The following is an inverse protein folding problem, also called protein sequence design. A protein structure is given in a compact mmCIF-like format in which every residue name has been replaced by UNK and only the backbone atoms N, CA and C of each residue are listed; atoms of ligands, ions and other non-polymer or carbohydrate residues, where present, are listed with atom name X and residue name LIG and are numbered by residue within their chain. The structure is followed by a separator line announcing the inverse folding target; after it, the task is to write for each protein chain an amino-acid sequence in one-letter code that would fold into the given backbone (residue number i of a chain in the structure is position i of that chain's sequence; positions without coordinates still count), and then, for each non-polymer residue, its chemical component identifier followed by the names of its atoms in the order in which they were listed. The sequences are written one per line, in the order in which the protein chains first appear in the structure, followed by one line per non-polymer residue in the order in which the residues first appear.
data_IF_175169929768
#
_entry.id   IF_175169929768
#
_cell.length_a   1.000
_cell.length_b   1.000
_cell.length_c   1.000
_cell.angle_alpha   90.00
_cell.angle_beta   90.00
_cell.angle_gamma   90.00
#
_symmetry.space_group_name_H-M   'P 1'
#
loop_
_entity.id
_entity.type
_entity.pdbx_description
1 polymer ?
#
# COMPACT_ATOMS: atom_id res chain seq x y z
N UNK A 1 -6.08 -5.24 20.58
CA UNK A 1 -5.98 -5.98 19.16
C UNK A 1 -4.73 -6.25 18.46
N UNK A 2 -4.68 -7.50 18.02
CA UNK A 2 -3.35 -7.37 17.24
C UNK A 2 -3.15 -6.60 16.07
N UNK A 3 -2.27 -6.00 15.67
CA UNK A 3 -2.00 -5.52 14.23
C UNK A 3 -1.13 -6.08 13.75
N UNK A 4 -1.33 -6.08 12.10
CA UNK A 4 -0.63 -6.77 11.16
C UNK A 4 0.86 -6.42 10.56
N UNK A 5 1.01 -4.66 11.04
CA UNK A 5 2.08 -3.81 10.50
C UNK A 5 2.58 -2.99 11.91
N UNK A 6 4.06 -3.16 12.33
CA UNK A 6 4.33 -2.16 13.29
C UNK A 6 5.35 -1.16 11.82
N UNK A 7 4.56 -0.08 12.51
CA UNK A 7 5.52 1.30 11.94
C UNK A 7 6.14 1.92 12.26
N UNK A 8 6.22 2.05 13.46
CA UNK A 8 7.11 2.75 14.61
C UNK A 8 8.05 1.57 15.91
N UNK A 9 9.24 1.76 15.35
CA UNK A 9 10.45 0.53 16.12
C UNK A 9 11.08 1.21 16.92
N UNK A 10 11.07 0.39 18.21
CA UNK A 10 11.55 1.98 19.61
C UNK A 10 12.18 0.31 20.57
N UNK A 11 13.47 1.03 20.68
CA UNK A 11 14.26 0.23 21.50
C UNK A 11 13.08 -0.72 22.78
N UNK A 12 12.48 0.20 23.37
CA UNK A 12 10.90 -0.51 24.41
C UNK A 12 9.69 -0.89 23.71
N UNK A 13 9.74 -0.58 22.99
CA UNK A 13 8.12 -0.84 22.30
C UNK A 13 7.79 -1.31 20.66
N UNK A 14 6.50 -1.21 20.05
CA UNK A 14 6.27 -1.37 18.95
C UNK A 14 5.04 -0.50 18.90
N UNK A 15 4.58 0.38 18.08
CA UNK A 15 3.46 1.17 17.70
C UNK A 15 3.23 0.86 16.14
N UNK A 16 1.96 0.64 16.07
CA UNK A 16 1.01 0.78 15.01
C UNK A 16 0.61 2.33 14.90
N UNK A 17 1.30 3.20 14.15
CA UNK A 17 0.82 4.61 13.91
C UNK A 17 1.94 5.46 13.26
N UNK A 18 1.90 6.65 13.18
CA UNK A 18 2.62 7.44 12.25
C UNK A 18 2.86 9.03 13.37
N UNK A 19 3.13 9.55 13.08
CA UNK A 19 4.20 10.83 13.36
C UNK A 19 3.25 12.02 13.10
N UNK A 20 2.16 11.59 11.90
CA UNK A 20 1.49 12.63 11.55
C UNK A 20 -0.17 12.58 11.04
N UNK A 21 -0.36 11.60 10.85
CA UNK A 21 -1.46 11.10 10.58
C UNK A 21 -2.19 9.66 11.75
N UNK A 22 -3.48 10.13 11.80
CA UNK A 22 -4.28 9.10 12.53
C UNK A 22 -5.05 8.19 11.70
N UNK A 23 -5.16 8.45 10.17
CA UNK A 23 -5.64 7.45 9.30
C UNK A 23 -5.12 5.98 9.36
N UNK A 24 -6.30 5.12 9.22
CA UNK A 24 -6.05 3.56 9.35
C UNK A 24 -4.84 3.01 8.16
N UNK A 25 -4.84 3.65 7.23
CA UNK A 25 -4.13 3.27 6.21
C UNK A 25 -2.91 3.99 6.11
N UNK A 26 -2.32 4.90 6.85
CA UNK A 26 -1.36 5.37 6.66
C UNK A 26 0.15 4.63 7.60
N UNK A 27 -0.08 3.52 8.93
CA UNK A 27 0.78 2.41 9.49
C UNK A 27 1.20 1.60 8.03
N UNK A 28 0.37 1.25 7.54
CA UNK A 28 0.55 0.45 6.49
C UNK A 28 1.29 1.42 4.95
N UNK A 29 1.08 2.61 4.64
CA UNK A 29 1.36 3.25 3.50
C UNK A 29 2.84 3.38 4.02
N UNK A 30 3.17 4.48 5.01
CA UNK A 30 4.28 4.76 5.26
C UNK A 30 5.80 3.93 4.89
N UNK A 31 5.32 2.82 5.33
CA UNK A 31 6.64 1.55 5.13
C UNK A 31 6.72 1.23 3.57
N UNK A 32 5.26 1.52 2.57
CA UNK A 32 6.00 1.09 1.21
C UNK A 32 6.33 2.31 0.61
N UNK A 33 6.47 3.69 0.94
CA UNK A 33 6.77 4.74 0.05
C UNK A 33 8.20 4.80 -0.43
N UNK A 34 8.69 5.11 -1.11
CA UNK A 34 8.12 5.03 -2.23
C UNK A 34 8.04 4.77 -3.82
N UNK A 35 8.20 3.12 -3.50
CA UNK A 35 8.06 1.92 -4.29
C UNK A 35 8.98 2.09 -5.41
N UNK A 36 10.05 2.25 -5.25
CA UNK A 36 11.08 2.61 -6.85
C UNK A 36 10.92 0.65 -7.08
N UNK A 37 11.46 0.69 -8.62
CA UNK A 37 11.28 -0.75 -9.28
C UNK A 37 11.31 -2.18 -8.33
N UNK A 38 13.03 -1.86 -7.43
CA UNK A 38 13.52 -2.50 -6.49
C UNK A 38 12.71 -3.04 -5.30
N UNK A 39 11.27 -2.27 -4.94
CA UNK A 39 10.97 -2.59 -3.91
C UNK A 39 10.29 -3.55 -4.38
N UNK A 40 9.13 -4.31 -5.12
CA UNK A 40 8.64 -5.10 -5.26
C UNK A 40 9.22 -6.19 -4.54
N UNK A 41 10.46 -6.77 -4.96
CA UNK A 41 11.02 -7.99 -4.28
C UNK A 41 11.17 -7.77 -2.47
N UNK A 42 11.27 -6.94 -1.76
CA UNK A 42 11.56 -6.58 -0.26
C UNK A 42 9.96 -6.30 0.25
N UNK A 43 9.26 -5.63 -0.32
CA UNK A 43 8.21 -5.18 0.40
C UNK A 43 6.85 -6.81 -0.06
N UNK A 44 7.22 -7.39 -0.67
CA UNK A 44 6.34 -8.58 -1.11
C UNK A 44 7.50 -9.83 -0.15
N UNK A 45 8.39 -9.55 0.59
CA UNK A 45 8.73 -10.73 1.38
C UNK A 45 7.92 -11.60 1.82
N UNK A 46 7.03 -11.10 2.44
CA UNK A 46 6.13 -11.53 3.44
C UNK A 46 5.09 -12.34 2.91
N UNK A 47 5.51 -12.21 1.44
CA UNK A 47 4.29 -13.34 0.40
C UNK A 47 2.63 -13.11 0.45
N UNK A 48 1.97 -13.35 -0.63
CA UNK A 48 0.59 -13.01 -0.86
C UNK A 48 0.05 -13.39 0.37
N UNK A 49 -0.60 -13.92 0.84
CA UNK A 49 -1.19 -13.84 2.65
C UNK A 49 -0.94 -12.38 2.89
N UNK A 50 0.33 -12.53 3.26
CA UNK A 50 0.56 -11.26 4.40
C UNK A 50 0.15 -9.82 3.64
N UNK A 51 0.21 -10.00 2.49
CA UNK A 51 -0.43 -8.42 1.71
C UNK A 51 -1.61 -8.55 1.67
N UNK A 52 -2.48 -9.47 1.54
CA UNK A 52 -3.88 -9.78 1.79
C UNK A 52 -4.54 -9.24 3.52
N UNK A 53 -4.08 -9.84 4.14
CA UNK A 53 -3.89 -9.10 5.62
C UNK A 53 -3.41 -7.66 6.08
N UNK A 54 -2.51 -7.08 5.42
CA UNK A 54 -2.46 -5.71 5.57
C UNK A 54 -3.53 -5.33 4.66
N UNK A 55 -3.48 -5.20 3.85
CA UNK A 55 -4.66 -4.76 2.69
C UNK A 55 -5.83 -4.87 3.42
N UNK A 56 -6.41 -6.25 4.20
CA UNK A 56 -7.73 -5.98 4.67
C UNK A 56 -7.70 -5.11 6.11
N UNK A 57 -6.35 -4.97 6.85
CA UNK A 57 -6.49 -4.20 7.86
C UNK A 57 -6.33 -2.37 7.55
N UNK A 58 -5.43 -2.19 6.56
CA UNK A 58 -5.30 -1.08 5.85
C UNK A 58 -7.09 -0.36 5.16
N UNK A 59 -7.61 -0.79 4.93
CA UNK A 59 -8.29 -0.75 3.56
C UNK A 59 -9.53 -1.41 3.63
N UNK A 60 -10.40 -1.87 4.82
CA UNK A 60 -11.40 -2.94 5.34
C UNK A 60 -12.51 -2.63 4.52
N UNK A 61 -12.96 -1.46 3.46
CA UNK A 61 -14.37 -1.49 2.80
C UNK A 61 -13.30 -1.76 1.41
N UNK A 62 -12.17 -1.86 1.08
CA UNK A 62 -11.75 -1.90 -0.35
C UNK A 62 -11.83 -0.61 -0.93
N UNK A 63 -11.63 0.88 -0.21
CA UNK A 63 -11.84 2.21 -0.71
C UNK A 63 -10.13 2.55 -0.64
N UNK A 64 -9.73 2.99 -1.58
CA UNK A 64 -8.60 3.83 -1.99
C UNK A 64 -8.18 5.35 -1.91
N UNK A 65 -9.62 5.98 -1.95
CA UNK A 65 -9.29 7.02 -1.46
C UNK A 65 -9.24 7.65 -0.06
N UNK A 66 -7.98 7.03 0.62
CA UNK A 66 -7.51 7.44 1.19
C UNK A 66 -6.14 7.83 1.62
N UNK A 67 -5.66 7.72 2.28
CA UNK A 67 -3.78 8.37 2.50
C UNK A 67 -3.19 7.07 2.42
N UNK A 68 -2.31 7.48 1.08
CA UNK A 68 -1.16 6.89 0.52
C UNK A 68 -2.25 5.47 0.13
N UNK A 69 -3.31 5.75 -0.50
CA UNK A 69 -3.97 4.47 -1.27
C UNK A 69 -3.82 4.26 -2.49
N UNK A 70 -2.63 5.03 -3.39
CA UNK A 70 -1.74 4.84 -4.55
C UNK A 70 -0.82 3.61 -4.43
N UNK A 71 0.10 3.88 -3.11
CA UNK A 71 1.15 3.02 -2.90
C UNK A 71 0.13 1.55 -2.25
N UNK A 72 -0.90 1.24 -1.82
CA UNK A 72 -1.52 0.29 -1.36
C UNK A 72 -2.30 -0.43 -2.82
N UNK A 73 -2.37 0.11 -3.61
CA UNK A 73 -2.82 -0.53 -4.67
C UNK A 73 -1.66 -1.14 -5.40
N UNK A 74 -0.28 -0.21 -5.40
CA UNK A 74 0.98 -0.87 -5.77
C UNK A 74 1.37 -1.85 -5.49
N UNK A 75 1.37 -2.31 -3.63
CA UNK A 75 1.39 -3.46 -2.96
C UNK A 75 0.64 -4.49 -3.45
N UNK A 76 -0.87 -4.04 -3.62
CA UNK A 76 -1.82 -4.90 -4.14
C UNK A 76 -1.48 -6.00 -5.19
N UNK A 77 -1.21 -4.95 -6.24
CA UNK A 77 -0.74 -6.25 -7.31
C UNK A 77 0.35 -6.76 -7.43
N UNK A 78 1.02 -7.05 -6.34
CA UNK A 78 1.98 -7.68 -5.67
C UNK A 78 1.90 -9.26 -5.16
N UNK A 79 0.51 -9.38 -4.85
CA UNK A 79 -0.40 -10.33 -4.45
C UNK A 79 -0.36 -11.52 -5.70
N UNK A 80 -0.64 -10.85 -6.80
CA UNK A 80 -1.31 -12.01 -7.50
C UNK A 80 -1.89 -10.97 -9.28
N UNK A 81 -1.79 -11.76 -10.49
CA UNK A 81 -2.10 -11.25 -11.61
C UNK A 81 -3.29 -10.65 -11.78
N UNK A 82 -4.69 -11.17 -10.97
CA UNK A 82 -5.27 -11.07 -10.69
C UNK A 82 -6.07 -9.95 -10.15
N UNK A 83 -5.54 -9.61 -9.13
CA UNK A 83 -5.37 -8.66 -7.77
C UNK A 83 -4.50 -7.09 -8.44
N UNK A 84 -3.27 -7.43 -9.43
CA UNK A 84 -3.07 -6.34 -10.22
C UNK A 84 -4.19 -5.93 -11.31
N UNK A 85 -4.53 -6.07 -12.07
CA UNK A 85 -5.55 -6.29 -12.41
C UNK A 85 -6.79 -5.46 -12.49
N UNK A 86 -7.21 -6.31 -10.77
CA UNK A 86 -8.31 -5.14 -10.09
C UNK A 86 -7.87 -4.09 -9.66
N UNK A 87 -6.59 -3.68 -8.68
CA UNK A 87 -5.67 -2.79 -8.74
C UNK A 87 -5.65 -1.62 -9.35
N UNK A 88 -5.17 -2.44 -10.87
CA UNK A 88 -5.14 -1.07 -12.17
C UNK A 88 -6.34 -0.33 -12.49
N UNK A 89 -7.89 -1.05 -12.55
CA UNK A 89 -9.10 -0.69 -12.80
C UNK A 89 -9.15 0.14 -11.64
N UNK A 90 -9.08 -0.16 -10.40
CA UNK A 90 -8.82 1.12 -9.21
C UNK A 90 -8.14 2.39 -9.30
N UNK A 91 -6.75 2.38 -9.56
CA UNK A 91 -5.78 3.00 -10.15
C UNK A 91 -6.35 4.05 -11.28
N UNK A 92 -7.19 3.49 -11.96
CA UNK A 92 -7.76 4.44 -13.19
C UNK A 92 -8.77 5.63 -12.71
N UNK A 93 -9.33 4.83 -11.48
CA UNK A 93 -10.85 5.38 -11.24
C UNK A 93 -9.90 6.67 -10.09
N UNK A 94 -9.46 6.61 -9.46
CA UNK A 94 -8.97 7.07 -8.11
C UNK A 94 -8.45 8.89 -7.84
N UNK A 95 -9.32 9.49 -7.31
CA UNK A 95 -8.91 10.89 -7.71
C UNK A 95 -7.36 11.36 -7.84
N UNK A 96 -7.22 12.29 -8.47
CA UNK A 96 -5.89 12.95 -8.99
C UNK A 96 -5.17 13.84 -7.14
N UNK A 97 -6.13 13.91 -6.93
CA UNK A 97 -5.80 14.91 -5.40
C UNK A 97 -5.19 13.38 -4.19
N UNK A 98 -5.96 12.30 -4.62
CA UNK A 98 -5.80 10.94 -3.31
C UNK A 98 -4.64 10.12 -3.68
N UNK A 99 -3.89 10.75 -4.80
CA UNK A 99 -2.32 10.44 -5.24
C UNK A 99 -1.46 11.19 -4.46
N UNK A 100 -0.40 10.37 -4.01
CA UNK A 100 0.48 11.09 -2.53
C UNK A 100 1.24 12.18 -3.83
N UNK A 101 1.69 13.17 -3.46
CA UNK A 101 2.62 14.57 -4.03
C UNK A 101 4.35 13.76 -4.60
N UNK A 102 4.40 13.08 -3.75
CA UNK A 102 5.72 12.05 -4.29
C UNK A 102 5.40 11.31 -5.06
N UNK A 103 4.08 10.50 -5.28
CA UNK A 103 4.23 9.75 -6.85
C UNK A 103 3.15 10.47 -8.25
N UNK A 104 2.99 9.80 -8.99
CA UNK A 104 2.32 10.08 -10.04
C UNK A 104 1.28 9.08 -10.72
N UNK A 105 0.01 9.45 -11.14
CA UNK A 105 -0.56 8.23 -12.14
C UNK A 105 -0.01 7.64 -13.06
N UNK A 106 1.00 8.21 -13.75
CA UNK A 106 2.10 7.50 -15.28
C UNK A 106 2.41 6.25 -14.12
N UNK A 107 2.98 6.60 -13.24
CA UNK A 107 3.92 5.77 -12.66
C UNK A 107 3.12 4.54 -11.34
N UNK A 108 2.27 5.03 -11.07
CA UNK A 108 1.54 3.93 -10.47
C UNK A 108 0.90 2.71 -11.72
N UNK A 109 0.10 3.29 -12.55
CA UNK A 109 -0.43 2.81 -13.47
C UNK A 109 0.66 1.22 -14.14
N UNK A 110 2.02 2.45 -15.03
CA UNK A 110 2.90 1.40 -15.19
C UNK A 110 3.76 0.64 -14.32
N UNK A 111 3.90 0.30 -12.73
CA UNK A 111 4.16 0.07 -11.78
C UNK A 111 3.28 -1.16 -11.81
N UNK A 112 1.62 -0.75 -11.97
CA UNK A 112 1.04 -2.35 -11.69
C UNK A 112 0.67 -2.82 -12.96
N UNK A 113 1.08 -2.52 -14.10
CA UNK A 113 0.91 -3.41 -15.32
C UNK A 113 2.27 -3.98 -15.29
N UNK A 114 3.33 -3.63 -14.95
CA UNK A 114 4.21 -4.11 -14.29
C UNK A 114 4.50 -5.81 -14.17
N UNK A 115 3.38 -5.96 -13.04
CA UNK A 115 3.07 -7.13 -12.14
C UNK A 115 1.72 -7.82 -12.47
N UNK A 116 1.07 -7.65 -13.84
CA UNK A 116 0.02 -8.36 -14.51
C UNK A 116 0.22 -9.46 -14.86
#
# INVERSE_FOLDING_TARGET
MQHTVVSLNWGGKRDHATWFSADPAAPAGIELIPMPAVAADYVAAGGKEQIGKVLDEAVPEGDYAVQFGDYLLMYRALASGSQATAALALARDLPAEDIDTGNTRSYLLAWIMSHQ
#
